data_IF_048919806928
#
_entry.id   IF_048919806928
#
_cell.length_a   1.000
_cell.length_b   1.000
_cell.length_c   1.000
_cell.angle_alpha   90.00
_cell.angle_beta   90.00
_cell.angle_gamma   90.00
#
_symmetry.space_group_name_H-M   'P 1'
#
loop_
_entity.id
_entity.type
_entity.pdbx_description
1 polymer ?
#
# COMPACT_ATOMS: atom_id res chain seq x y z
N UNK A 1 3.01 -18.80 -7.48
CA UNK A 1 3.37 -18.36 -5.72
C UNK A 1 3.82 -19.22 -4.71
N UNK A 2 3.84 -20.83 -5.26
CA UNK A 2 3.67 -22.41 -4.39
C UNK A 2 5.27 -21.71 -3.27
N UNK A 3 5.43 -22.35 -2.06
CA UNK A 3 6.50 -22.20 -0.96
C UNK A 3 7.06 -20.52 -1.11
N UNK A 4 6.79 -19.81 -1.92
CA UNK A 4 7.55 -18.39 -1.62
C UNK A 4 7.20 -18.13 -0.46
N UNK A 5 7.82 -17.18 0.19
CA UNK A 5 7.38 -16.96 2.03
C UNK A 5 7.61 -15.35 1.27
N UNK A 6 6.13 -15.00 1.66
CA UNK A 6 6.15 -13.35 1.34
C UNK A 6 5.21 -13.24 2.64
N UNK A 7 5.66 -11.24 3.20
CA UNK A 7 5.66 -10.98 4.62
C UNK A 7 5.18 -9.85 3.73
N UNK A 8 3.73 -9.92 4.59
CA UNK A 8 2.92 -8.62 4.92
C UNK A 8 2.41 -7.77 5.32
N UNK A 9 2.95 -6.49 5.55
CA UNK A 9 2.58 -5.41 6.56
C UNK A 9 1.14 -4.58 6.40
N UNK A 10 0.23 -4.67 7.17
CA UNK A 10 -1.02 -4.25 7.18
C UNK A 10 -2.12 -5.52 6.48
N UNK A 11 -1.33 -6.19 7.44
CA UNK A 11 -2.55 -7.97 6.39
C UNK A 11 -3.48 -7.47 7.29
N UNK A 12 -4.39 -7.39 8.43
CA UNK A 12 -5.36 -8.05 8.64
C UNK A 12 -7.06 -6.74 7.87
N UNK A 13 -6.71 -6.07 6.96
CA UNK A 13 -7.57 -5.37 6.50
C UNK A 13 -6.97 -4.95 5.02
N UNK A 14 -8.32 -4.78 4.64
CA UNK A 14 -8.07 -3.49 2.85
C UNK A 14 -6.99 -4.07 1.73
N UNK A 15 -6.24 -3.32 1.21
CA UNK A 15 -5.28 -3.99 0.12
C UNK A 15 -4.41 -5.03 0.58
N UNK A 16 -3.55 -5.25 2.17
CA UNK A 16 -2.99 -5.98 2.94
C UNK A 16 -3.61 -7.76 2.76
N UNK A 17 -4.91 -7.11 3.31
CA UNK A 17 -5.90 -8.23 2.88
C UNK A 17 -6.16 -9.13 2.21
N UNK A 18 -6.11 -8.60 0.85
CA UNK A 18 -6.53 -8.54 -0.61
C UNK A 18 -5.20 -9.42 -0.78
N UNK A 19 -4.29 -9.29 -0.50
CA UNK A 19 -2.92 -9.83 -1.11
C UNK A 19 -2.60 -10.78 -0.20
N UNK A 20 -2.91 -10.78 1.02
CA UNK A 20 -2.79 -12.27 1.71
C UNK A 20 -3.56 -13.27 1.53
N UNK A 21 -5.11 -12.91 0.82
CA UNK A 21 -5.91 -14.13 0.39
C UNK A 21 -5.41 -14.39 -1.08
N UNK A 22 -5.17 -13.72 -1.85
CA UNK A 22 -4.46 -13.71 -3.23
C UNK A 22 -3.31 -14.53 -3.30
N UNK A 23 -2.72 -14.73 -2.34
CA UNK A 23 -1.26 -15.28 -2.68
C UNK A 23 -1.34 -16.61 -1.74
N UNK A 24 -2.80 -16.76 -0.27
CA UNK A 24 -2.44 -18.15 0.46
C UNK A 24 -3.16 -18.91 -1.08
N UNK A 25 -4.38 -18.67 -1.49
CA UNK A 25 -4.58 -18.84 -2.78
C UNK A 25 -3.69 -19.64 -4.37
N UNK A 26 -2.71 -19.22 -4.17
CA UNK A 26 -1.82 -19.59 -4.65
C UNK A 26 -0.57 -20.43 -4.22
N UNK A 27 -0.70 -20.93 -3.22
CA UNK A 27 0.20 -21.72 -2.47
C UNK A 27 1.41 -21.02 -1.30
N UNK A 28 1.25 -19.20 -1.44
CA UNK A 28 2.50 -19.19 -0.92
C UNK A 28 2.59 -19.52 0.85
N UNK A 29 3.67 -19.10 1.56
CA UNK A 29 3.65 -19.01 2.90
C UNK A 29 3.55 -17.58 3.19
N UNK A 30 2.85 -17.27 4.05
CA UNK A 30 2.39 -15.82 4.57
C UNK A 30 2.99 -15.79 5.96
N UNK A 31 3.16 -14.02 6.25
CA UNK A 31 3.57 -13.75 7.31
C UNK A 31 2.85 -12.40 7.49
N UNK A 32 1.53 -12.68 8.32
CA UNK A 32 0.64 -11.05 8.31
C UNK A 32 1.32 -10.82 9.54
N UNK A 33 2.00 -9.74 9.11
CA UNK A 33 1.90 -8.20 10.79
C UNK A 33 1.14 -7.41 10.44
N UNK A 34 0.59 -6.65 11.69
CA UNK A 34 0.19 -5.75 11.85
C UNK A 34 -0.27 -5.43 13.46
N UNK A 35 -0.92 -4.65 13.56
CA UNK A 35 -0.81 -3.66 15.47
C UNK A 35 -2.04 -4.71 15.73
N UNK A 36 -3.05 -4.89 15.46
CA UNK A 36 -4.21 -5.76 15.50
C UNK A 36 -4.63 -6.97 15.57
N UNK A 37 -4.95 -7.55 16.38
CA UNK A 37 -4.63 -9.46 16.21
C UNK A 37 -5.61 -9.66 15.57
N UNK A 38 -7.38 -9.40 16.17
CA UNK A 38 -8.11 -9.90 15.51
C UNK A 38 -8.18 -10.33 13.95
N UNK A 39 -8.15 -8.80 13.59
CA UNK A 39 -8.16 -8.51 11.95
C UNK A 39 -7.13 -10.12 11.32
N UNK A 40 -5.54 -9.88 11.77
CA UNK A 40 -4.93 -10.98 11.54
C UNK A 40 -5.15 -12.23 11.74
N UNK A 41 -5.65 -12.49 12.85
CA UNK A 41 -6.26 -14.05 12.75
C UNK A 41 -7.85 -14.55 11.95
N UNK A 42 -8.58 -13.72 11.66
CA UNK A 42 -9.32 -13.57 10.91
C UNK A 42 -8.88 -14.45 9.10
N UNK A 43 -7.89 -13.46 8.69
CA UNK A 43 -7.09 -13.22 7.46
C UNK A 43 -6.27 -14.54 7.39
N UNK A 44 -5.77 -14.91 8.91
CA UNK A 44 -4.88 -16.29 8.86
C UNK A 44 -5.98 -17.17 9.10
N UNK A 45 -6.72 -17.49 9.62
CA UNK A 45 -8.00 -18.58 9.07
C UNK A 45 -8.41 -19.65 8.01
N UNK A 46 -8.18 -18.37 7.17
CA UNK A 46 -8.73 -18.83 5.59
C UNK A 46 -7.42 -18.81 5.31
N UNK A 47 -5.92 -18.17 5.10
CA UNK A 47 -4.85 -18.42 4.13
C UNK A 47 -3.90 -19.19 5.06
N UNK A 48 -3.85 -19.71 6.01
CA UNK A 48 -3.14 -20.85 6.77
C UNK A 48 -1.56 -19.86 6.90
N UNK A 49 -1.68 -18.35 7.07
CA UNK A 49 -0.47 -16.97 7.21
C UNK A 49 0.29 -17.50 8.97
N UNK A 50 1.11 -16.99 9.13
CA UNK A 50 1.45 -16.82 10.39
C UNK A 50 1.24 -15.32 10.86
N UNK A 51 0.81 -15.18 12.02
CA UNK A 51 0.45 -13.99 12.48
C UNK A 51 1.13 -13.76 13.36
N UNK A 52 1.85 -12.39 13.06
CA UNK A 52 3.46 -11.61 13.77
C UNK A 52 2.57 -10.30 14.43
N UNK A 53 1.41 -10.28 15.73
CA UNK A 53 1.36 -8.71 16.04
C UNK A 53 2.29 -7.69 16.74
N UNK A 54 2.38 -6.74 15.93
CA UNK A 54 3.02 -5.45 16.33
C UNK A 54 3.42 -4.04 15.10
N UNK A 55 4.13 -3.20 15.75
CA UNK A 55 4.36 -2.34 14.78
C UNK A 55 4.87 -2.40 13.66
N UNK A 56 4.72 -2.23 12.56
CA UNK A 56 5.96 -2.31 11.28
C UNK A 56 6.80 -1.12 11.18
N UNK A 57 6.54 -0.23 12.04
CA UNK A 57 7.27 1.25 12.44
C UNK A 57 8.24 1.41 13.75
N UNK A 58 8.18 -0.20 14.19
CA UNK A 58 9.22 -0.54 15.57
C UNK A 58 10.26 -0.60 15.02
N UNK A 59 11.81 -0.41 14.67
CA UNK A 59 12.65 -1.29 14.44
C UNK A 59 13.01 -2.40 15.40
N UNK A 60 12.35 -2.47 16.71
CA UNK A 60 12.73 -3.16 18.09
C UNK A 60 11.80 -4.44 17.64
N UNK A 61 10.41 -4.51 17.30
CA UNK A 61 9.25 -5.60 16.48
C UNK A 61 10.04 -6.38 15.61
N UNK A 62 10.66 -6.26 14.45
CA UNK A 62 11.52 -6.30 12.98
C UNK A 62 12.49 -7.66 13.70
N UNK A 63 13.12 -7.37 14.74
CA UNK A 63 13.79 -8.85 14.95
C UNK A 63 13.12 -9.90 15.55
N UNK A 64 12.26 -9.90 16.27
CA UNK A 64 11.24 -10.87 16.64
C UNK A 64 10.55 -11.40 15.57
N UNK A 65 9.84 -10.51 14.57
CA UNK A 65 9.26 -11.01 12.84
C UNK A 65 10.15 -12.06 12.01
N UNK A 66 11.29 -11.00 11.94
CA UNK A 66 12.56 -11.80 10.93
C UNK A 66 12.80 -13.50 11.76
N UNK A 67 13.21 -13.46 12.84
CA UNK A 67 13.85 -14.93 13.85
C UNK A 67 12.08 -15.95 13.21
N UNK A 68 11.17 -15.15 14.07
CA UNK A 68 9.94 -16.29 13.59
C UNK A 68 9.48 -16.78 12.21
N UNK A 69 9.74 -15.59 11.23
CA UNK A 69 9.93 -15.98 10.00
C UNK A 69 10.77 -16.82 9.30
N UNK A 70 11.94 -17.03 9.69
CA UNK A 70 12.96 -18.00 9.52
C UNK A 70 13.42 -19.22 9.97
N UNK A 71 12.18 -19.23 11.09
CA UNK A 71 12.34 -20.42 12.04
C UNK A 71 11.32 -21.22 11.15
N UNK A 72 10.05 -20.80 10.95
CA UNK A 72 8.74 -21.09 10.38
C UNK A 72 8.98 -21.71 8.83
N UNK A 73 9.39 -20.77 7.89
CA UNK A 73 9.92 -20.80 6.34
C UNK A 73 11.23 -20.86 6.25
N UNK A 74 12.20 -20.63 6.65
CA UNK A 74 13.26 -20.43 6.49
C UNK A 74 14.04 -19.65 5.43
N UNK A 75 13.31 -18.33 5.58
CA UNK A 75 13.54 -17.03 5.25
C UNK A 75 12.55 -16.04 4.29
N UNK A 76 12.74 -15.36 3.72
CA UNK A 76 12.17 -14.21 3.21
C UNK A 76 11.82 -14.10 1.57
N UNK A 77 11.24 -14.50 0.99
CA UNK A 77 11.40 -13.87 -0.89
C UNK A 77 11.05 -13.00 -1.33
N UNK A 78 10.03 -12.43 -0.41
CA UNK A 78 9.12 -10.99 -0.82
C UNK A 78 8.77 -9.93 0.67
N UNK A 79 8.41 -9.16 0.09
CA UNK A 79 7.62 -8.02 1.21
C UNK A 79 6.97 -6.81 0.54
N UNK A 80 5.42 -7.15 1.04
CA UNK A 80 4.44 -6.34 0.57
C UNK A 80 4.34 -5.19 1.54
N UNK A 81 4.54 -4.16 1.81
CA UNK A 81 4.58 -2.99 2.73
C UNK A 81 3.33 -2.61 2.47
N UNK A 82 2.08 -2.35 2.93
CA UNK A 82 1.08 -2.60 2.83
C UNK A 82 0.68 -1.29 4.58
N UNK A 83 1.13 -1.34 5.05
CA UNK A 83 1.24 -0.98 6.43
C UNK A 83 1.37 0.68 5.82
N UNK A 84 -0.35 1.65 6.73
CA UNK A 84 -0.40 3.10 5.95
C UNK A 84 -0.92 3.25 7.38
N UNK A 85 -0.89 4.56 6.96
CA UNK A 85 -2.16 5.44 7.72
C UNK A 85 -2.51 6.63 7.09
N UNK A 86 -3.58 7.43 8.02
CA UNK A 86 -3.94 9.15 7.82
C UNK A 86 -2.96 10.16 7.17
N UNK A 87 -2.70 11.31 7.46
CA UNK A 87 -2.10 12.36 7.66
C UNK A 87 -2.83 13.69 7.03
N UNK A 88 -3.95 13.71 8.05
CA UNK A 88 -4.78 14.98 7.67
C UNK A 88 -4.31 16.10 8.14
N UNK A 89 -5.00 17.31 7.64
CA UNK A 89 -4.33 18.94 7.66
C UNK A 89 -3.40 19.71 7.07
N UNK A 90 -3.73 20.58 6.86
CA UNK A 90 -2.99 21.89 6.28
C UNK A 90 -1.68 22.20 6.68
N UNK A 91 -0.74 22.83 6.34
CA UNK A 91 0.92 22.80 7.29
C UNK A 91 0.66 23.46 8.12
N UNK A 92 -0.71 24.50 8.64
CA UNK A 92 -0.73 25.57 9.63
C UNK A 92 -1.48 24.79 10.44
N UNK A 93 -2.24 23.70 10.31
CA UNK A 93 -3.30 23.06 11.39
C UNK A 93 -2.53 21.25 11.70
N UNK A 94 -1.15 21.38 10.77
CA UNK A 94 -0.44 20.00 11.38
C UNK A 94 0.28 20.62 12.62
N UNK A 95 -0.30 19.49 13.54
CA UNK A 95 0.82 20.06 14.84
C UNK A 95 2.67 18.87 14.79
N UNK A 96 3.35 18.96 15.18
CA UNK A 96 4.35 18.70 15.27
C UNK A 96 3.95 16.85 15.35
N UNK A 97 3.47 16.22 16.34
CA UNK A 97 2.79 14.97 16.67
C UNK A 97 2.20 14.28 15.72
N UNK A 98 1.02 15.44 15.02
CA UNK A 98 0.64 14.90 13.61
C UNK A 98 1.52 14.60 12.11
N UNK A 99 2.57 15.36 12.43
CA UNK A 99 3.27 15.38 11.28
C UNK A 99 4.15 13.99 11.81
N UNK A 100 4.77 13.64 12.46
CA UNK A 100 6.04 12.43 13.35
C UNK A 100 4.33 11.35 13.38
N UNK A 101 3.60 11.43 12.96
CA UNK A 101 2.69 10.25 12.99
C UNK A 101 2.18 10.03 11.78
N UNK A 102 2.19 11.18 10.83
CA UNK A 102 2.28 10.81 9.80
C UNK A 102 3.36 10.50 8.82
N UNK A 103 4.40 10.45 9.09
CA UNK A 103 5.61 9.94 8.71
C UNK A 103 5.78 8.47 9.27
N UNK A 104 5.70 8.19 10.75
CA UNK A 104 5.82 7.26 11.19
C UNK A 104 5.13 5.73 10.30
N UNK A 105 3.52 6.52 10.53
CA UNK A 105 3.04 5.59 9.38
C UNK A 105 2.63 5.12 8.30
N UNK A 106 3.45 5.98 7.74
CA UNK A 106 3.16 5.87 6.07
C UNK A 106 4.81 5.42 5.14
N UNK A 107 6.04 6.17 6.19
CA UNK A 107 7.25 6.10 5.23
C UNK A 107 8.45 5.58 6.55
N UNK A 108 7.97 5.43 7.65
CA UNK A 108 9.25 4.40 8.95
C UNK A 108 8.65 3.22 8.68
N UNK A 109 7.08 2.69 8.54
CA UNK A 109 6.33 1.45 8.47
C UNK A 109 6.86 0.91 7.18
N UNK A 110 7.30 1.45 6.15
CA UNK A 110 7.96 0.45 4.69
C UNK A 110 9.39 0.79 4.83
N UNK A 111 10.17 1.57 5.53
CA UNK A 111 11.64 2.06 5.76
C UNK A 111 12.06 0.95 6.60
N UNK A 112 11.48 0.53 7.88
CA UNK A 112 11.87 -0.71 8.72
C UNK A 112 11.34 -2.22 8.51
N UNK A 113 10.50 -2.21 7.86
CA UNK A 113 9.55 -3.46 7.10
C UNK A 113 11.26 -4.07 5.56
N UNK A 114 11.34 -2.77 5.02
CA UNK A 114 12.26 -3.19 3.90
C UNK A 114 14.04 -3.24 4.53
N UNK A 115 14.28 -2.43 5.46
CA UNK A 115 15.60 -2.98 5.87
C UNK A 115 15.61 -4.20 6.66
N UNK A 116 14.48 -4.62 7.61
CA UNK A 116 14.83 -5.73 8.27
C UNK A 116 14.42 -7.21 7.45
N UNK A 117 13.85 -7.05 6.32
CA UNK A 117 13.75 -8.42 5.33
C UNK A 117 15.05 -8.05 4.20
N UNK A 118 15.77 -7.43 4.27
CA UNK A 118 16.78 -6.80 2.78
C UNK A 118 17.70 -8.15 3.19
N UNK A 119 18.30 -8.39 4.47
CA UNK A 119 19.31 -9.48 4.66
C UNK A 119 18.78 -10.85 4.25
N UNK A 120 17.63 -11.17 4.14
CA UNK A 120 17.01 -12.42 3.49
C UNK A 120 16.51 -12.09 1.95
N UNK A 121 16.11 -11.28 1.87
CA UNK A 121 15.70 -10.85 0.43
C UNK A 121 17.25 -11.15 -0.48
N UNK A 122 18.38 -10.46 0.27
CA UNK A 122 19.22 -10.79 -0.56
C UNK A 122 19.93 -12.28 -0.96
N UNK A 123 19.64 -12.96 -0.27
CA UNK A 123 20.41 -14.46 0.12
C UNK A 123 19.43 -15.24 -1.28
N UNK A 124 18.07 -14.92 -0.89
CA UNK A 124 16.60 -15.13 -2.14
C UNK A 124 16.78 -14.41 -2.87
N UNK A 125 17.32 -13.23 -3.35
CA UNK A 125 17.27 -12.84 -4.99
C UNK A 125 15.65 -12.11 -4.97
N UNK A 126 15.30 -11.55 -3.67
CA UNK A 126 13.97 -11.41 -3.52
C UNK A 126 13.45 -9.68 -4.12
N UNK A 127 12.29 -10.17 -4.09
CA UNK A 127 11.22 -8.85 -4.42
C UNK A 127 10.44 -7.66 -3.05
N UNK A 128 10.92 -6.32 -2.78
CA UNK A 128 9.82 -5.58 -2.33
C UNK A 128 8.74 -4.97 -3.18
N UNK A 129 7.22 -4.63 -2.69
CA UNK A 129 6.27 -3.70 -3.32
C UNK A 129 5.81 -3.16 -1.95
N UNK A 130 6.33 -1.26 -2.63
CA UNK A 130 6.16 -0.52 -1.56
C UNK A 130 4.33 0.05 -1.86
N UNK A 131 3.82 0.67 -1.07
CA UNK A 131 2.65 0.30 -0.87
C UNK A 131 2.11 2.49 -1.11
N UNK A 132 2.39 3.11 -2.33
CA UNK A 132 2.15 4.39 -2.26
C UNK A 132 0.74 4.42 -2.45
N UNK A 133 0.59 5.92 -3.03
CA UNK A 133 -0.61 6.49 -3.75
C UNK A 133 -0.78 7.29 -4.81
N UNK A 134 -1.47 7.91 -5.32
CA UNK A 134 -1.72 8.91 -6.02
C UNK A 134 -1.38 10.10 -5.73
N UNK A 135 -1.48 10.20 -4.34
CA UNK A 135 -0.63 11.33 -3.76
C UNK A 135 0.71 10.96 -3.28
N UNK A 136 1.49 10.19 -3.93
CA UNK A 136 2.69 9.94 -4.18
C UNK A 136 3.38 11.36 -5.59
N UNK A 137 2.55 11.17 -6.29
CA UNK A 137 2.84 12.01 -7.38
C UNK A 137 1.55 13.39 -7.66
N UNK A 138 0.87 13.65 -6.83
CA UNK A 138 0.19 14.93 -6.95
C UNK A 138 -0.64 15.08 -5.18
N UNK A 139 -1.18 16.69 -5.01
CA UNK A 139 -1.44 16.50 -3.74
C UNK A 139 -2.97 16.97 -3.92
N UNK A 140 -3.68 16.72 -2.58
CA UNK A 140 -4.81 16.57 -2.21
C UNK A 140 -4.96 17.75 -1.08
N UNK A 141 -5.88 18.51 -0.96
CA UNK A 141 -6.17 19.31 -0.15
C UNK A 141 -6.51 18.87 1.67
N UNK A 142 -5.68 19.56 2.18
CA UNK A 142 -5.57 19.33 3.58
C UNK A 142 -4.80 17.78 3.83
N UNK A 143 -4.00 17.58 3.03
CA UNK A 143 -2.95 15.97 3.65
C UNK A 143 -1.94 16.26 3.30
N UNK A 144 -1.02 17.26 4.16
CA UNK A 144 0.16 17.78 4.07
C UNK A 144 0.85 16.82 4.41
N UNK A 145 0.91 16.06 5.74
CA UNK A 145 1.83 14.63 6.22
C UNK A 145 1.48 13.78 5.66
N UNK A 146 0.14 13.32 5.08
CA UNK A 146 0.30 12.11 3.75
C UNK A 146 0.97 12.09 2.50
N UNK A 147 0.20 13.47 2.23
CA UNK A 147 1.63 13.72 1.00
C UNK A 147 2.64 13.56 0.25
N UNK A 148 3.53 14.18 1.67
CA UNK A 148 5.00 13.95 2.05
C UNK A 148 5.38 12.81 2.31
N UNK A 149 4.86 12.25 3.40
CA UNK A 149 5.09 10.77 3.19
C UNK A 149 5.25 9.86 1.88
N UNK A 150 3.77 10.28 1.55
CA UNK A 150 3.69 8.72 0.12
C UNK A 150 4.85 9.21 -0.98
N UNK A 151 5.18 10.89 -1.21
CA UNK A 151 6.05 10.83 -1.65
C UNK A 151 7.68 10.70 -1.79
N UNK A 152 7.99 10.32 -0.37
CA UNK A 152 9.16 9.82 -0.01
C UNK A 152 9.33 8.38 -0.01
N UNK A 153 8.27 7.26 -0.06
CA UNK A 153 7.84 6.65 -1.09
C UNK A 153 8.85 6.28 -2.28
N UNK A 154 8.46 7.20 -3.42
CA UNK A 154 9.09 6.94 -4.24
C UNK A 154 10.99 6.49 -4.57
N UNK A 155 10.97 8.16 -3.50
CA UNK A 155 12.84 7.94 -3.36
C UNK A 155 13.47 6.91 -2.82
N UNK A 156 12.34 6.44 -1.63
CA UNK A 156 12.86 5.23 -1.28
C UNK A 156 12.64 3.96 -2.18
N UNK A 157 11.66 4.05 -3.14
CA UNK A 157 11.84 2.57 -4.19
C UNK A 157 13.05 3.15 -4.89
N UNK A 158 13.14 4.03 -5.37
CA UNK A 158 14.28 4.33 -6.35
C UNK A 158 15.87 4.19 -5.87
N UNK A 159 15.98 4.32 -4.33
CA UNK A 159 17.15 4.28 -3.67
C UNK A 159 17.49 2.53 -3.37
N UNK A 160 16.25 2.26 -2.77
CA UNK A 160 16.71 0.52 -2.31
C UNK A 160 16.75 -0.09 -3.90
N UNK A 161 16.41 0.18 -4.76
CA UNK A 161 16.55 -0.55 -6.42
C UNK A 161 17.53 -0.30 -6.75
N UNK A 162 18.11 0.60 -6.52
CA UNK A 162 19.44 1.48 -6.92
C UNK A 162 20.98 0.59 -6.68
N UNK A 163 20.65 0.71 -4.96
CA UNK A 163 21.12 -0.26 -4.21
C UNK A 163 21.71 -1.49 -4.12
N UNK A 164 20.61 -2.08 -4.12
CA UNK A 164 20.34 -3.94 -3.91
C UNK A 164 19.77 -4.54 -5.32
N UNK A 165 20.06 -3.93 -6.58
CA UNK A 165 19.49 -4.20 -7.52
C UNK A 165 20.73 -5.18 -8.54
N UNK A 166 21.88 -4.94 -8.36
CA UNK A 166 23.56 -5.60 -8.39
C UNK A 166 23.27 -7.15 -7.70
N UNK A 167 22.76 -6.79 -6.79
CA UNK A 167 22.31 -8.32 -6.33
C UNK A 167 21.54 -8.92 -6.63
N UNK A 168 20.73 -8.48 -7.41
CA UNK A 168 19.03 -9.50 -7.62
C UNK A 168 17.74 -9.18 -6.76
N UNK A 169 17.79 -8.06 -5.64
CA UNK A 169 16.62 -7.53 -5.24
C UNK A 169 16.23 -6.36 -6.05
N UNK A 170 14.76 -6.80 -6.28
CA UNK A 170 14.06 -5.89 -7.29
C UNK A 170 13.13 -4.85 -5.91
N UNK A 171 12.88 -3.91 -6.17
CA UNK A 171 12.02 -2.94 -5.22
C UNK A 171 11.35 -1.85 -6.36
N UNK A 172 9.83 -2.25 -6.56
CA UNK A 172 8.64 -1.38 -7.32
C UNK A 172 8.03 -0.71 -5.90
N UNK A 173 7.12 0.45 -6.58
CA UNK A 173 5.85 1.08 -5.67
C UNK A 173 4.62 1.23 -6.48
N UNK A 174 3.48 0.71 -6.15
CA UNK A 174 2.26 0.60 -6.72
C UNK A 174 2.04 2.12 -5.91
N UNK A 175 1.11 2.68 -6.56
CA UNK A 175 0.43 4.39 -6.67
C UNK A 175 -0.77 4.10 -6.62
N UNK A 176 -1.95 3.24 -5.87
CA UNK A 176 -3.06 3.53 -6.31
C UNK A 176 -4.32 5.01 -6.44
N UNK A 177 -5.06 5.05 -6.95
CA UNK A 177 -6.61 5.91 -6.63
C UNK A 177 -7.25 5.72 -5.69
N UNK A 178 -8.16 6.17 -5.86
CA UNK A 178 -9.29 5.56 -4.97
C UNK A 178 -9.54 3.96 -4.68
N UNK A 179 -9.33 3.58 -3.56
CA UNK A 179 -9.79 1.80 -3.37
C UNK A 179 -10.40 1.42 -2.29
N UNK A 180 -11.71 0.37 -2.66
CA UNK A 180 -12.52 0.28 -1.44
C UNK A 180 -12.12 -0.37 -0.55
N UNK A 181 -11.65 0.22 1.14
CA UNK A 181 -11.37 0.02 1.85
C UNK A 181 -11.80 0.21 3.43
N UNK A 182 -11.62 -0.30 4.64
CA UNK A 182 -12.53 0.14 5.66
C UNK A 182 -11.67 1.91 5.51
N UNK A 183 -10.66 2.20 5.15
CA UNK A 183 -9.59 3.44 5.45
C UNK A 183 -10.37 4.06 4.56
N UNK A 184 -10.72 4.42 3.45
CA UNK A 184 -10.89 4.49 2.58
C UNK A 184 -12.92 5.27 2.53
N UNK A 185 -13.50 3.95 3.61
CA UNK A 185 -14.68 4.02 3.86
C UNK A 185 -15.10 5.38 5.06
N UNK A 186 -14.11 5.39 6.17
CA UNK A 186 -13.68 6.47 7.02
C UNK A 186 -13.62 7.83 6.44
N UNK A 187 -12.75 7.98 5.37
CA UNK A 187 -12.70 9.12 4.48
C UNK A 187 -13.62 9.78 3.73
N UNK A 188 -14.87 8.88 3.02
CA UNK A 188 -15.75 8.75 2.39
C UNK A 188 -16.90 9.94 3.29
N UNK A 189 -17.06 9.59 4.84
CA UNK A 189 -17.53 10.11 6.03
C UNK A 189 -18.29 11.61 6.06
N UNK A 190 -17.08 11.78 5.47
CA UNK A 190 -17.75 13.64 5.69
C UNK A 190 -18.41 14.12 4.39
N UNK A 191 -17.85 13.69 3.23
CA UNK A 191 -19.03 13.39 2.09
C UNK A 191 -19.99 13.20 2.43
N UNK A 192 -20.52 11.57 2.71
CA UNK A 192 -22.06 11.07 2.99
C UNK A 192 -22.91 11.97 4.01
N UNK A 193 -22.17 12.72 5.38
CA UNK A 193 -22.43 13.62 5.60
C UNK A 193 -22.99 14.77 5.64
N UNK A 194 -22.15 15.37 4.90
CA UNK A 194 -22.25 16.73 4.12
C UNK A 194 -23.14 17.07 2.80
N UNK A 195 -23.74 15.52 1.81
CA UNK A 195 -24.28 15.90 0.73
C UNK A 195 -25.62 14.99 1.38
N UNK A 196 -25.75 14.30 2.27
CA UNK A 196 -26.85 13.04 3.04
C UNK A 196 -26.74 12.18 1.90
N UNK A 197 -25.84 11.75 1.59
CA UNK A 197 -25.71 10.52 0.66
C UNK A 197 -25.44 9.19 0.89
N UNK A 198 -25.27 7.85 0.50
CA UNK A 198 -24.89 7.00 0.64
C UNK A 198 -23.22 6.26 0.44
N UNK A 199 -22.64 5.57 1.11
CA UNK A 199 -21.19 5.10 0.59
C UNK A 199 -20.85 5.31 -0.68
N UNK A 200 -21.40 4.49 -1.38
CA UNK A 200 -21.67 4.22 -2.81
C UNK A 200 -21.70 5.74 -3.75
N UNK A 201 -22.80 6.22 -3.50
CA UNK A 201 -23.12 8.15 -3.64
C UNK A 201 -21.58 8.53 -3.51
N UNK A 202 -21.07 8.64 -2.51
CA UNK A 202 -19.81 9.19 -2.12
C UNK A 202 -18.37 9.12 -3.14
N UNK A 203 -18.02 7.20 -2.81
CA UNK A 203 -17.74 7.10 -4.11
C UNK A 203 -17.97 6.97 -5.48
N UNK A 204 -18.93 7.47 -5.81
CA UNK A 204 -19.32 7.69 -6.84
C UNK A 204 -19.07 9.36 -7.62
N UNK A 205 -18.86 10.22 -6.34
CA UNK A 205 -18.96 11.67 -6.40
C UNK A 205 -17.05 12.09 -6.52
N UNK A 206 -16.48 11.16 -6.14
CA UNK A 206 -14.85 11.29 -5.89
C UNK A 206 -14.28 10.70 -6.89
N UNK A 207 -15.06 9.42 -7.90
CA UNK A 207 -14.69 9.02 -9.01
C UNK A 207 -14.94 9.31 -10.17
N UNK A 208 -16.00 10.45 -10.35
CA UNK A 208 -16.58 11.25 -11.29
C UNK A 208 -16.27 11.56 -12.43
N UNK A 209 -14.93 12.08 -12.43
CA UNK A 209 -13.73 12.50 -13.33
C UNK A 209 -12.69 11.75 -13.42
N UNK A 210 -12.57 10.54 -12.96
CA UNK A 210 -11.87 9.42 -12.88
C UNK A 210 -12.41 8.78 -13.93
N UNK A 211 -11.54 8.27 -15.35
CA UNK A 211 -11.87 7.57 -16.41
C UNK A 211 -12.95 6.23 -16.54
N UNK A 212 -11.90 5.55 -15.38
CA UNK A 212 -13.15 4.38 -15.34
C UNK A 212 -13.97 4.42 -14.46
N UNK A 213 -14.83 5.78 -14.00
CA UNK A 213 -15.69 6.05 -13.24
C UNK A 213 -16.09 5.40 -11.93
N UNK A 214 -14.88 4.71 -11.06
CA UNK A 214 -15.20 4.20 -9.95
C UNK A 214 -13.87 3.83 -9.08
N UNK A 215 -13.87 3.37 -7.80
CA UNK A 215 -12.70 3.36 -7.09
C UNK A 215 -12.46 1.86 -7.70
N UNK A 216 -11.06 0.93 -7.23
CA UNK A 216 -10.64 0.57 -7.26
C UNK A 216 -11.18 -0.83 -6.04
N UNK A 217 -10.93 -1.89 -6.33
CA UNK A 217 -11.66 -2.77 -5.45
C UNK A 217 -9.90 -3.46 -4.97
N UNK A 218 -9.97 -3.98 -3.68
CA UNK A 218 -8.19 -3.60 -3.36
C UNK A 218 -7.89 -5.01 -4.23
N UNK A 219 -8.84 -6.47 -4.22
CA UNK A 219 -8.25 -7.72 -5.21
C UNK A 219 -7.68 -7.14 -6.51
N UNK A 220 -8.27 -5.96 -7.27
CA UNK A 220 -7.37 -5.13 -8.15
C UNK A 220 -6.08 -4.85 -8.07
N UNK A 221 -5.68 -3.97 -7.07
CA UNK A 221 -4.32 -3.73 -6.61
C UNK A 221 -3.45 -5.22 -6.15
N UNK A 222 -4.10 -5.82 -5.26
CA UNK A 222 -3.27 -7.21 -4.94
C UNK A 222 -2.76 -7.95 -6.22
N UNK A 223 -3.93 -7.98 -7.03
CA UNK A 223 -3.43 -8.75 -8.73
C UNK A 223 -1.98 -8.29 -9.02
N UNK A 224 -1.85 -6.62 -8.90
CA UNK A 224 -0.41 -6.20 -9.58
C UNK A 224 0.44 -6.72 -8.33
N UNK A 225 0.23 -6.43 -7.08
CA UNK A 225 1.38 -6.87 -5.71
C UNK A 225 1.92 -7.75 -6.54
N UNK A 226 0.95 -8.85 -6.87
CA UNK A 226 1.04 -10.54 -7.31
C UNK A 226 2.21 -10.64 -8.05
N UNK A 227 1.48 -9.85 -9.13
CA UNK A 227 2.02 -9.83 -10.55
C UNK A 227 4.17 -8.74 -10.04
N UNK A 228 4.06 -8.01 -9.18
CA UNK A 228 5.67 -7.50 -9.01
C UNK A 228 6.38 -8.54 -8.29
N UNK A 229 5.53 -9.03 -7.47
CA UNK A 229 6.80 -10.05 -6.53
C UNK A 229 6.96 -11.27 -7.32
N UNK A 230 6.37 -11.65 -8.86
CA UNK A 230 6.49 -12.42 -9.58
C UNK A 230 7.64 -12.60 -10.64
N UNK A 231 8.35 -13.71 -11.11
CA UNK A 231 9.28 -14.08 -12.05
C UNK A 231 8.43 -13.33 -13.17
N UNK A 232 7.70 -13.36 -13.66
CA UNK A 232 6.96 -12.37 -14.58
C UNK A 232 7.14 -10.95 -14.77
N UNK A 233 7.63 -10.06 -13.51
CA UNK A 233 7.96 -8.96 -13.58
C UNK A 233 9.96 -8.53 -13.33
N UNK A 234 10.80 -9.90 -13.67
CA UNK A 234 12.03 -9.60 -13.77
C UNK A 234 12.75 -8.31 -13.87
N UNK A 235 11.94 -8.01 -14.74
CA UNK A 235 12.76 -7.16 -15.86
C UNK A 235 12.40 -5.64 -15.04
N UNK A 236 11.36 -5.51 -13.77
CA UNK A 236 10.97 -4.32 -13.52
C UNK A 236 11.47 -4.04 -11.99
N UNK A 237 12.08 -3.17 -12.01
CA UNK A 237 13.01 -2.48 -10.52
C UNK A 237 12.70 -1.07 -10.72
N UNK A 238 12.57 -0.10 -9.63
CA UNK A 238 12.83 0.97 -9.26
C UNK A 238 11.22 1.84 -9.84
N UNK A 239 10.66 1.02 -10.72
CA UNK A 239 9.27 1.41 -11.23
C UNK A 239 8.55 1.81 -10.43
N UNK A 240 7.49 2.81 -10.51
CA UNK A 240 5.95 3.58 -10.17
C UNK A 240 5.21 3.15 -10.89
N UNK A 241 4.20 2.48 -10.35
CA UNK A 241 3.38 2.01 -11.16
C UNK A 241 1.64 2.53 -10.86
N UNK A 242 1.32 3.44 -11.54
CA UNK A 242 0.11 3.80 -11.40
C UNK A 242 -1.10 3.11 -11.51
N UNK A 243 -2.28 2.97 -10.30
CA UNK A 243 -3.39 2.41 -10.34
C UNK A 243 -4.49 2.94 -9.89
N UNK A 244 -5.03 3.84 -10.69
CA UNK A 244 -5.69 4.72 -9.89
C UNK A 244 -7.33 4.95 -11.31
N UNK A 245 -7.31 4.28 -11.95
CA UNK A 245 -8.08 4.41 -12.92
C UNK A 245 -8.42 5.53 -14.38
N UNK A 246 -7.01 5.51 -13.93
CA UNK A 246 -6.80 6.98 -14.81
C UNK A 246 -6.68 8.65 -14.81
N UNK A 247 -7.23 8.88 -13.01
CA UNK A 247 -7.43 9.90 -12.69
C UNK A 247 -5.96 10.82 -12.68
N UNK A 248 -4.88 10.55 -12.48
CA UNK A 248 -3.82 10.81 -13.04
C UNK A 248 -3.38 11.85 -14.33
N UNK A 249 -4.09 11.14 -15.32
CA UNK A 249 -4.24 11.36 -16.51
C UNK A 249 -5.27 12.80 -17.07
N UNK A 250 -6.00 12.36 -16.30
CA UNK A 250 -6.98 13.86 -16.62
C UNK A 250 -6.39 15.29 -16.40
N UNK A 251 -6.61 16.20 -17.66
CA UNK A 251 -6.58 17.93 -17.67
C UNK A 251 -7.57 18.52 -17.41
N UNK A 252 -7.28 18.47 -15.96
CA UNK A 252 -8.43 19.33 -15.05
C UNK A 252 -9.00 20.55 -15.83
N UNK A 253 -8.10 21.75 -16.88
CA UNK A 253 -8.65 22.61 -17.09
C UNK A 253 -9.54 22.20 -18.37
N UNK A 254 -9.50 20.93 -18.94
CA UNK A 254 -10.01 20.42 -20.18
C UNK A 254 -11.77 20.18 -19.89
N UNK A 255 -11.83 19.56 -18.11
CA UNK A 255 -13.33 19.42 -18.11
C UNK A 255 -14.27 20.05 -18.34
N UNK A 256 -13.85 22.00 -18.46
CA UNK A 256 -14.70 22.57 -19.08
C UNK A 256 -15.56 22.63 -20.43
N UNK A 257 -14.51 21.69 -21.25
CA UNK A 257 -15.13 21.37 -22.82
C UNK A 257 -16.61 20.29 -22.53
N UNK A 258 -15.52 19.06 -21.45
CA UNK A 258 -16.77 17.99 -21.32
C UNK A 258 -18.52 18.66 -20.28
N UNK A 259 -18.72 19.42 -19.98
CA UNK A 259 -19.52 20.30 -19.77
C UNK A 259 -20.36 21.48 -20.08
N UNK A 260 -19.99 21.67 -21.23
CA UNK A 260 -20.46 22.34 -22.53
C UNK A 260 -21.63 21.65 -23.28
N UNK A 261 -21.51 20.26 -22.57
CA UNK A 261 -22.43 19.45 -23.45
C UNK A 261 -24.42 19.15 -22.90
N UNK A 262 -23.68 19.43 -21.36
CA UNK A 262 -24.49 18.91 -20.42
C UNK A 262 -25.71 20.65 -19.72
N UNK A 263 -25.33 21.62 -21.07
CA UNK A 263 -26.48 22.86 -20.97
C UNK A 263 -27.65 22.36 -21.39
N UNK A 264 -28.30 22.98 -20.15
CA UNK A 264 -30.09 22.47 -20.23
C UNK A 264 -30.69 23.20 -21.58
#
# INVERSE_FOLDING_TARGET
MRERTVVITGAGTGIGEACARRLGAEGANLVLIGRRREPLERVAAETGGLVLVGDAASSADWAGFVAATRERFGGIDALLACAGGHGLGSATDTSDDAWQAAMRGNLDTAFHSARACLPSLLERRGSIVLLGSIASLAAGPEVCGYTTAKHALLGLTRSLARDYGPQGVRVNCVCPGWVRTPMADEEMQPLMRHYEESLDAAYARVTAEVPLRRPAQAEEIAALCRFLISDEASILTGATLVADGGSSIVDLPTLAYERMGDTP
#
